data_IF_496688288605
#
_entry.id   IF_496688288605
#
_cell.length_a   1.000
_cell.length_b   1.000
_cell.length_c   1.000
_cell.angle_alpha   90.00
_cell.angle_beta   90.00
_cell.angle_gamma   90.00
#
_symmetry.space_group_name_H-M   'P 1'
#
loop_
_entity.id
_entity.type
_entity.pdbx_description
1 polymer ?
#
# COMPACT_ATOMS: atom_id res chain seq x y z
N UNK A 1 2.60 11.81 8.81
CA UNK A 1 3.06 10.65 9.60
C UNK A 1 3.03 9.83 9.44
N UNK A 2 3.81 8.27 9.17
CA UNK A 2 3.52 7.31 8.29
C UNK A 2 3.84 6.66 9.14
N UNK A 3 2.66 5.18 9.52
CA UNK A 3 2.59 4.24 10.67
C UNK A 3 2.45 3.04 9.72
N UNK A 4 3.82 1.98 9.67
CA UNK A 4 3.57 0.85 9.05
C UNK A 4 3.22 -0.60 9.48
N UNK A 5 2.17 -1.28 9.30
CA UNK A 5 1.95 -2.47 10.32
C UNK A 5 2.56 -3.79 9.37
N UNK A 6 3.52 -4.12 9.65
CA UNK A 6 4.39 -5.61 8.69
C UNK A 6 3.60 -6.83 9.16
N UNK A 7 3.73 -7.98 8.59
CA UNK A 7 3.46 -9.05 8.98
C UNK A 7 4.83 -10.08 8.69
N UNK A 8 4.88 -10.59 9.73
CA UNK A 8 6.26 -11.47 10.35
C UNK A 8 5.57 -12.96 11.11
N UNK A 9 5.84 -13.58 9.94
CA UNK A 9 5.94 -15.22 9.99
C UNK A 9 5.99 -15.79 11.28
N UNK A 10 5.00 -16.37 11.55
CA UNK A 10 5.40 -16.72 13.48
C UNK A 10 5.24 -18.77 12.90
N UNK A 11 6.46 -18.86 13.48
CA UNK A 11 6.69 -20.60 13.50
C UNK A 11 5.63 -21.12 13.71
N UNK A 12 4.34 -20.91 14.63
CA UNK A 12 2.97 -21.30 13.86
C UNK A 12 1.87 -21.15 12.89
N UNK A 13 2.71 -20.84 11.80
CA UNK A 13 2.30 -20.71 10.72
C UNK A 13 0.78 -19.40 10.69
N UNK A 14 1.12 -18.65 11.95
CA UNK A 14 0.14 -17.80 11.81
C UNK A 14 0.98 -15.84 12.07
N UNK A 15 0.71 -15.11 11.26
CA UNK A 15 1.11 -14.09 10.90
C UNK A 15 1.22 -13.07 12.18
N UNK A 16 2.15 -13.02 12.63
CA UNK A 16 2.71 -12.13 14.24
C UNK A 16 2.84 -10.62 13.20
N UNK A 17 2.72 -10.07 14.22
CA UNK A 17 3.11 -7.92 13.18
C UNK A 17 3.61 -7.62 14.39
N UNK A 18 4.79 -6.47 13.85
CA UNK A 18 5.39 -5.32 14.00
C UNK A 18 3.98 -3.95 13.64
N UNK A 19 4.10 -3.17 14.88
CA UNK A 19 3.37 -1.85 14.28
C UNK A 19 5.17 -0.83 13.75
N UNK A 20 5.45 0.01 12.80
CA UNK A 20 6.14 0.69 13.34
C UNK A 20 5.93 2.18 13.05
N UNK A 21 6.39 2.68 13.34
CA UNK A 21 5.67 4.94 13.25
C UNK A 21 7.20 5.77 13.59
N UNK A 22 7.08 6.57 13.04
CA UNK A 22 7.99 7.97 12.51
C UNK A 22 7.74 9.03 13.86
N UNK A 23 8.04 9.19 14.60
CA UNK A 23 8.05 9.95 15.27
C UNK A 23 8.92 11.46 15.14
N UNK A 24 8.96 12.37 14.70
CA UNK A 24 9.46 13.63 14.97
C UNK A 24 10.08 14.20 16.10
N UNK A 25 10.72 13.90 16.79
CA UNK A 25 11.22 14.72 18.36
C UNK A 25 12.01 15.79 17.56
N UNK A 26 11.69 16.84 18.58
CA UNK A 26 12.18 17.92 18.22
C UNK A 26 13.28 18.91 18.02
N UNK A 27 14.52 17.52 18.79
CA UNK A 27 15.97 17.55 18.80
C UNK A 27 16.94 16.71 17.81
N UNK A 28 15.82 15.60 17.69
CA UNK A 28 16.84 14.26 17.21
C UNK A 28 16.59 13.35 16.38
N UNK A 29 15.77 14.71 15.25
CA UNK A 29 15.23 13.97 13.89
C UNK A 29 14.07 12.62 14.04
N UNK A 30 13.69 12.11 13.46
CA UNK A 30 12.87 11.01 13.04
C UNK A 30 13.20 9.47 13.83
N UNK A 31 12.60 9.27 14.92
CA UNK A 31 13.12 8.49 15.71
C UNK A 31 11.89 6.93 15.65
N UNK A 32 12.08 6.17 14.17
CA UNK A 32 11.17 4.58 14.10
C UNK A 32 10.86 3.80 15.49
N UNK A 33 9.55 3.94 16.47
CA UNK A 33 9.41 3.19 17.23
C UNK A 33 9.06 1.77 16.43
N UNK A 34 9.27 0.74 16.67
CA UNK A 34 9.13 -0.68 16.57
C UNK A 34 7.53 -1.20 18.19
N UNK A 35 7.25 -1.78 17.94
CA UNK A 35 5.68 -2.56 18.71
C UNK A 35 5.62 -3.60 18.08
N UNK A 36 5.65 -5.28 18.65
CA UNK A 36 5.10 -6.79 18.49
C UNK A 36 4.07 -6.44 18.89
N UNK A 37 3.32 -7.20 17.94
CA UNK A 37 2.14 -7.74 18.58
C UNK A 37 1.50 -8.96 18.45
N UNK A 38 0.71 -10.31 19.19
CA UNK A 38 0.44 -11.25 18.71
C UNK A 38 -0.26 -11.13 17.53
N UNK A 39 -0.16 -12.48 16.10
CA UNK A 39 -1.07 -12.38 15.46
C UNK A 39 -2.63 -13.18 16.04
N UNK A 40 -2.12 -13.91 16.67
CA UNK A 40 -3.14 -14.71 17.31
C UNK A 40 -4.10 -13.90 18.33
N UNK A 41 -4.30 -12.82 18.64
CA UNK A 41 -4.86 -12.44 19.59
C UNK A 41 -5.08 -11.28 18.48
N UNK A 42 -4.81 -10.92 17.51
CA UNK A 42 -5.10 -9.90 15.68
C UNK A 42 -6.66 -10.89 15.70
N UNK A 43 -6.12 -12.10 15.46
CA UNK A 43 -7.16 -13.30 14.80
C UNK A 43 -8.48 -13.24 15.39
N UNK A 44 -8.14 -13.29 16.96
CA UNK A 44 -9.02 -13.87 17.70
C UNK A 44 -10.32 -12.42 18.01
N UNK A 45 -9.42 -11.17 18.02
CA UNK A 45 -10.27 -9.82 18.03
C UNK A 45 -10.80 -10.08 16.67
N UNK A 46 -10.42 -9.88 15.02
CA UNK A 46 -11.38 -10.32 14.42
C UNK A 46 -12.37 -10.95 13.82
N UNK A 47 -12.33 -12.46 14.54
CA UNK A 47 -13.47 -13.59 14.74
C UNK A 47 -14.49 -12.61 15.65
N UNK A 48 -14.29 -11.82 16.96
CA UNK A 48 -15.35 -11.55 17.95
C UNK A 48 -15.70 -9.97 17.49
N UNK A 49 -14.67 -9.29 16.37
CA UNK A 49 -15.50 -8.11 15.36
C UNK A 49 -16.59 -8.65 14.78
N UNK A 50 -15.67 -9.99 13.91
CA UNK A 50 -17.41 -10.08 13.23
C UNK A 50 -18.64 -10.86 13.47
N UNK A 51 -18.37 -11.08 14.69
CA UNK A 51 -19.76 -11.19 15.63
C UNK A 51 -20.11 -10.13 16.10
N UNK A 52 -19.40 -9.28 16.42
CA UNK A 52 -19.95 -7.66 16.74
C UNK A 52 -20.82 -7.05 15.86
N UNK A 53 -19.96 -7.05 14.56
CA UNK A 53 -20.90 -6.24 13.75
C UNK A 53 -22.22 -6.87 13.20
N UNK A 54 -21.95 -8.57 13.09
CA UNK A 54 -23.92 -9.11 13.04
C UNK A 54 -24.53 -8.61 13.98
N UNK A 55 -24.19 -8.56 15.07
CA UNK A 55 -25.24 -8.01 16.47
C UNK A 55 -25.27 -6.67 16.15
N UNK A 56 -24.98 -6.02 15.60
CA UNK A 56 -24.96 -4.48 15.57
C UNK A 56 -26.01 -4.29 14.29
N UNK A 57 -25.75 -5.22 12.74
CA UNK A 57 -26.98 -4.94 11.85
C UNK A 57 -28.34 -6.06 12.20
N UNK A 58 -27.92 -6.71 13.12
CA UNK A 58 -29.34 -7.55 13.25
C UNK A 58 -30.28 -6.51 14.37
N UNK A 59 -29.56 -6.05 15.76
CA UNK A 59 -30.22 -5.37 16.64
C UNK A 59 -30.69 -3.68 16.46
N UNK A 60 -29.64 -3.21 15.37
CA UNK A 60 -29.72 -1.69 15.36
C UNK A 60 -29.68 -0.94 16.79
N UNK A 61 -28.92 -1.04 17.41
CA UNK A 61 -28.68 -0.38 18.46
C UNK A 61 -28.70 1.17 18.96
N UNK A 62 -29.30 1.69 19.52
CA UNK A 62 -29.11 3.30 19.77
C UNK A 62 -27.70 3.87 19.42
N UNK A 63 -27.42 4.80 18.75
CA UNK A 63 -25.69 5.29 18.92
C UNK A 63 -25.13 5.49 20.51
N UNK A 64 -25.84 5.74 21.53
CA UNK A 64 -24.98 5.46 22.53
C UNK A 64 -24.42 4.44 23.39
N UNK A 65 -25.39 3.20 22.79
CA UNK A 65 -25.09 2.08 23.53
C UNK A 65 -24.06 1.64 22.30
N UNK A 66 -24.29 1.51 20.84
CA UNK A 66 -23.32 1.14 20.22
C UNK A 66 -21.67 2.09 20.41
N UNK A 67 -21.68 3.25 20.53
CA UNK A 67 -20.42 3.86 20.93
C UNK A 67 -19.90 3.28 21.92
N UNK A 68 -20.50 2.85 23.40
CA UNK A 68 -20.13 2.56 24.76
C UNK A 68 -19.50 1.19 24.05
N UNK A 69 -20.09 0.38 23.09
CA UNK A 69 -19.43 -1.10 22.80
C UNK A 69 -18.35 -0.91 21.64
N UNK A 70 -18.24 -0.18 21.01
CA UNK A 70 -17.32 0.47 20.37
C UNK A 70 -16.09 0.70 20.50
N UNK A 71 -16.26 1.61 21.83
CA UNK A 71 -15.17 2.20 22.68
C UNK A 71 -14.15 1.01 23.14
N UNK A 72 -15.29 0.49 23.51
CA UNK A 72 -14.53 -1.24 24.22
C UNK A 72 -13.85 -2.12 23.52
N UNK A 73 -14.47 -2.22 21.93
CA UNK A 73 -13.57 -2.76 20.65
C UNK A 73 -12.20 -2.23 20.37
N UNK A 74 -12.58 -0.91 20.53
CA UNK A 74 -11.36 -0.02 20.04
C UNK A 74 -10.26 0.19 21.38
N UNK A 75 -10.33 0.01 22.68
CA UNK A 75 -9.56 -0.57 23.54
C UNK A 75 -8.71 -1.28 23.53
N UNK A 76 -9.41 -2.65 23.17
CA UNK A 76 -9.02 -4.17 22.95
C UNK A 76 -8.02 -3.98 21.79
N UNK A 77 -8.19 -3.25 20.65
CA UNK A 77 -7.40 -3.57 19.84
C UNK A 77 -6.45 -2.38 19.47
N UNK A 78 -6.41 -1.20 20.55
CA UNK A 78 -5.12 -0.73 20.94
C UNK A 78 -4.20 -1.36 21.62
N UNK A 79 -5.04 -2.47 22.94
CA UNK A 79 -3.67 -2.63 23.80
C UNK A 79 -3.43 -4.34 23.12
N UNK A 80 -3.74 -4.64 21.86
CA UNK A 80 -3.03 -5.64 21.41
C UNK A 80 -2.22 -5.50 20.49
N UNK A 81 -2.31 -4.01 19.58
CA UNK A 81 -1.11 -4.38 18.99
C UNK A 81 0.02 -2.64 19.43
N UNK A 82 -0.34 -1.90 20.28
CA UNK A 82 0.47 -1.10 20.97
C UNK A 82 0.94 -1.05 22.72
N UNK A 83 -0.10 -2.18 22.82
CA UNK A 83 0.53 -2.74 24.73
C UNK A 83 0.32 -2.24 25.68
N UNK A 84 1.40 -1.42 26.21
CA UNK A 84 0.79 0.09 26.77
C UNK A 84 1.25 1.17 26.10
N UNK A 85 1.85 1.53 25.48
CA UNK A 85 2.28 2.26 24.71
C UNK A 85 1.18 3.31 23.84
N UNK A 86 0.73 4.32 24.57
CA UNK A 86 -0.25 5.52 23.85
C UNK A 86 0.33 5.87 22.77
N UNK A 87 -0.46 5.79 21.66
CA UNK A 87 -0.15 6.23 20.10
C UNK A 87 -0.30 7.35 20.55
N UNK A 88 0.97 8.26 19.30
CA UNK A 88 1.46 9.95 19.78
C UNK A 88 0.26 10.51 19.05
N UNK A 89 -0.60 10.17 18.60
CA UNK A 89 -2.38 10.68 17.60
C UNK A 89 -3.29 10.86 18.99
N UNK A 90 -3.07 10.29 19.59
CA UNK A 90 -4.31 10.64 21.15
C UNK A 90 -3.49 11.65 22.17
N UNK A 91 -2.58 12.18 21.43
CA UNK A 91 -1.53 13.65 22.37
C UNK A 91 -2.77 14.78 22.27
N UNK A 92 -3.23 15.15 23.19
CA UNK A 92 -3.80 16.76 23.30
C UNK A 92 -2.85 17.68 21.99
N UNK A 93 -3.60 18.37 21.33
CA UNK A 93 -2.92 19.03 20.13
C UNK A 93 -2.63 18.58 18.48
N UNK A 94 -2.66 17.09 18.81
CA UNK A 94 -2.52 16.54 17.49
C UNK A 94 -2.84 16.82 16.17
N UNK A 95 -2.32 17.23 15.59
CA UNK A 95 -2.99 17.88 13.90
C UNK A 95 -3.04 17.45 12.81
N UNK A 96 -1.78 16.07 12.70
CA UNK A 96 -0.93 15.57 11.66
C UNK A 96 -1.81 14.78 10.98
N UNK A 97 -1.42 14.50 9.90
CA UNK A 97 -1.78 13.50 8.93
C UNK A 97 -1.41 12.11 9.20
N UNK A 98 -2.16 10.94 9.39
CA UNK A 98 -2.42 10.00 9.75
C UNK A 98 -2.71 8.94 8.54
N UNK A 99 -1.54 7.98 8.91
CA UNK A 99 -1.51 7.17 7.02
C UNK A 99 -0.76 5.55 7.75
N UNK A 100 -1.98 5.29 7.58
CA UNK A 100 -1.83 3.40 8.06
C UNK A 100 -1.37 2.92 6.77
N UNK A 101 -0.29 2.37 6.57
CA UNK A 101 0.06 1.46 5.45
C UNK A 101 0.09 -0.05 6.36
N UNK A 102 -0.68 -1.03 5.55
CA UNK A 102 -0.95 -2.35 6.08
C UNK A 102 -0.63 -3.53 5.48
N UNK A 103 0.17 -4.16 5.66
CA UNK A 103 0.30 -5.58 5.07
C UNK A 103 -1.31 -6.68 4.54
N UNK A 104 -1.65 -7.43 3.48
CA UNK A 104 -2.88 -7.47 3.27
C UNK A 104 -3.48 -8.74 4.34
N UNK A 105 -2.37 -9.15 4.55
CA UNK A 105 -2.83 -10.11 5.93
C UNK A 105 -4.06 -9.53 7.09
N UNK A 106 -3.67 -8.05 7.26
CA UNK A 106 -4.40 -7.37 8.19
C UNK A 106 -5.16 -6.18 7.58
N UNK A 107 -5.47 -5.92 6.46
CA UNK A 107 -6.56 -5.93 5.47
C UNK A 107 -7.43 -5.65 6.32
N UNK A 108 -8.40 -6.91 6.91
CA UNK A 108 -9.91 -6.96 7.51
C UNK A 108 -9.62 -5.99 8.83
N UNK A 109 -8.68 -5.27 9.68
CA UNK A 109 -8.48 -5.36 11.08
C UNK A 109 -9.59 -3.77 10.58
N UNK A 110 -10.03 -3.50 11.82
CA UNK A 110 -10.95 -1.99 11.79
C UNK A 110 -10.08 -0.95 12.38
N UNK A 111 -8.97 -0.74 11.64
CA UNK A 111 -8.37 0.47 12.31
C UNK A 111 -8.71 1.77 12.59
N UNK A 112 -9.96 2.03 11.42
CA UNK A 112 -11.08 3.20 11.42
C UNK A 112 -11.19 3.36 13.16
N UNK A 113 -11.30 2.30 13.75
CA UNK A 113 -12.23 2.33 15.30
C UNK A 113 -11.23 2.84 16.01
N UNK A 114 -9.74 2.66 15.74
CA UNK A 114 -8.94 3.39 16.85
C UNK A 114 -9.16 4.86 17.39
N UNK A 115 -9.05 5.11 18.46
CA UNK A 115 -9.24 6.59 19.15
C UNK A 115 -7.96 7.74 19.10
N UNK A 116 -9.05 8.73 18.20
CA UNK A 116 -8.10 10.33 18.47
C UNK A 116 -8.32 10.92 20.10
N UNK A 117 -7.94 12.19 19.99
CA UNK A 117 -8.40 12.96 21.13
C UNK A 117 -9.15 13.15 20.88
N UNK A 118 -10.25 13.53 19.52
CA UNK A 118 -11.30 14.00 19.24
C UNK A 118 -12.38 13.04 18.83
N UNK A 119 -12.40 11.68 18.88
CA UNK A 119 -13.28 10.45 18.46
C UNK A 119 -12.55 9.05 17.80
N UNK A 120 -12.88 8.93 16.44
CA UNK A 120 -12.11 7.82 16.49
C UNK A 120 -11.61 7.92 15.09
N UNK A 121 -10.87 7.56 14.53
CA UNK A 121 -9.86 7.63 13.16
C UNK A 121 -10.69 7.21 11.65
N UNK A 122 -11.96 7.03 11.71
CA UNK A 122 -12.80 6.95 10.33
C UNK A 122 -13.18 8.43 10.54
N UNK A 123 -13.68 9.33 11.68
CA UNK A 123 -13.91 10.50 11.81
C UNK A 123 -12.70 11.85 11.18
N UNK A 124 -12.07 11.38 11.46
CA UNK A 124 -10.90 12.45 11.49
C UNK A 124 -10.54 12.38 9.29
N UNK A 125 -10.36 13.56 8.97
CA UNK A 125 -9.92 13.72 7.52
C UNK A 125 -8.71 13.80 7.43
N UNK A 126 -7.96 13.95 8.45
CA UNK A 126 -6.29 13.41 7.96
C UNK A 126 -6.05 12.09 8.16
N UNK A 127 -6.67 11.13 8.73
CA UNK A 127 -6.70 9.43 8.68
C UNK A 127 -6.49 9.11 7.32
N UNK A 128 -5.89 8.32 6.91
CA UNK A 128 -5.90 7.49 5.47
C UNK A 128 -5.42 5.95 5.69
N UNK A 129 -5.66 5.05 5.11
CA UNK A 129 -5.43 3.71 4.67
C UNK A 129 -4.89 3.21 3.46
N UNK A 130 -3.85 2.61 3.13
CA UNK A 130 -3.34 1.82 2.12
C UNK A 130 -2.42 0.28 2.63
N UNK A 131 -2.55 0.01 1.28
CA UNK A 131 -2.05 -1.69 1.71
C UNK A 131 -1.13 -1.96 1.02
N UNK A 132 -0.08 -1.99 1.86
CA UNK A 132 1.78 -2.64 1.10
C UNK A 132 1.35 -3.84 -0.02
N UNK A 133 1.37 -3.40 -1.39
CA UNK A 133 1.42 -4.13 -2.55
C UNK A 133 2.47 -3.78 -2.79
N UNK A 134 2.97 -4.93 -3.83
CA UNK A 134 4.22 -5.01 -4.76
C UNK A 134 3.27 -4.51 -6.11
N UNK A 135 3.21 -3.45 -7.26
CA UNK A 135 2.31 -3.14 -8.14
C UNK A 135 3.34 -3.85 -9.86
N UNK A 136 2.22 -3.89 -10.73
CA UNK A 136 2.33 -4.69 -11.52
C UNK A 136 2.97 -3.28 -12.44
N UNK A 137 3.35 -2.86 -12.50
CA UNK A 137 4.34 -1.54 -12.77
C UNK A 137 4.54 -1.66 -14.72
N UNK A 138 3.38 -1.96 -15.28
CA UNK A 138 3.11 -1.74 -16.97
C UNK A 138 2.14 -0.75 -16.88
N UNK A 139 2.50 0.36 -16.99
CA UNK A 139 2.11 1.38 -17.27
C UNK A 139 1.15 1.51 -18.87
N UNK A 140 0.14 1.61 -18.60
CA UNK A 140 -0.77 1.82 -19.64
C UNK A 140 -1.27 3.22 -19.66
N UNK A 141 -0.64 3.84 -21.22
CA UNK A 141 -0.76 5.10 -21.55
C UNK A 141 -2.38 5.57 -21.78
N UNK A 142 -3.38 4.78 -22.51
CA UNK A 142 -4.29 5.81 -22.98
C UNK A 142 -5.27 5.57 -21.80
N UNK A 143 -5.60 6.88 -21.76
CA UNK A 143 -6.33 7.34 -20.87
C UNK A 143 -7.75 8.17 -21.20
N UNK A 144 -8.64 7.22 -21.47
CA UNK A 144 -9.91 7.77 -21.74
C UNK A 144 -10.54 8.09 -20.23
N UNK A 145 -11.28 9.62 -20.46
CA UNK A 145 -11.79 10.50 -19.65
C UNK A 145 -13.11 10.20 -19.24
N UNK A 146 -13.35 8.67 -19.52
CA UNK A 146 -14.92 7.88 -19.46
C UNK A 146 -15.22 7.34 -18.14
N UNK A 147 -16.49 7.37 -17.75
CA UNK A 147 -16.69 6.00 -16.48
C UNK A 147 -17.51 4.79 -16.97
N UNK A 148 -17.27 3.81 -16.56
CA UNK A 148 -18.27 2.39 -16.45
C UNK A 148 -19.42 2.68 -15.40
N UNK A 149 -20.39 2.12 -15.58
CA UNK A 149 -21.18 1.44 -14.66
C UNK A 149 -21.38 -0.03 -14.77
N UNK A 150 -21.71 -0.91 -14.05
CA UNK A 150 -21.70 -2.01 -14.33
C UNK A 150 -23.08 -1.96 -12.78
N UNK A 151 -23.78 -3.22 -13.63
CA UNK A 151 -24.88 -3.34 -13.11
C UNK A 151 -25.08 -5.06 -12.77
N UNK A 152 -24.91 -5.58 -11.48
CA UNK A 152 -24.88 -6.69 -11.13
C UNK A 152 -25.90 -7.79 -10.15
N UNK A 153 -26.83 -7.44 -10.21
CA UNK A 153 -27.47 -7.96 -9.10
C UNK A 153 -27.05 -9.04 -8.53
N UNK A 154 -26.81 -10.35 -9.76
CA UNK A 154 -26.88 -11.48 -9.13
C UNK A 154 -27.95 -12.80 -8.44
N UNK A 155 -28.23 -11.68 -7.95
CA UNK A 155 -29.36 -12.15 -6.80
C UNK A 155 -30.68 -11.89 -7.02
N UNK A 156 -31.69 -12.28 -6.69
CA UNK A 156 -33.13 -11.75 -6.97
C UNK A 156 -33.38 -10.29 -5.96
N UNK A 157 -32.94 -10.68 -5.26
CA UNK A 157 -33.46 -9.65 -3.66
C UNK A 157 -32.58 -8.47 -4.38
N UNK A 158 -31.73 -8.47 -4.90
CA UNK A 158 -30.79 -7.00 -5.53
C UNK A 158 -31.14 -6.80 -6.50
N UNK A 159 -32.04 -7.45 -7.62
CA UNK A 159 -32.54 -6.65 -8.62
C UNK A 159 -33.02 -5.44 -8.71
N UNK A 160 -34.11 -4.67 -8.23
CA UNK A 160 -34.88 -3.52 -7.99
C UNK A 160 -33.72 -2.28 -7.75
N UNK A 161 -33.04 -2.87 -6.41
CA UNK A 161 -32.20 -1.70 -5.94
C UNK A 161 -31.00 -1.71 -6.57
N UNK A 162 -30.12 -2.81 -7.31
CA UNK A 162 -29.16 -2.51 -8.23
C UNK A 162 -29.43 -1.69 -9.52
N UNK A 163 -30.83 -1.88 -9.96
CA UNK A 163 -31.07 -1.35 -11.18
C UNK A 163 -31.67 -0.02 -10.65
N UNK A 164 -32.56 0.67 -9.87
CA UNK A 164 -32.62 2.05 -9.01
C UNK A 164 -31.56 2.93 -9.00
N UNK A 165 -30.49 2.03 -8.32
CA UNK A 165 -29.13 2.84 -8.25
C UNK A 165 -28.26 2.89 -9.55
N UNK A 166 -28.14 2.19 -10.87
CA UNK A 166 -27.62 2.46 -12.19
C UNK A 166 -28.56 3.58 -12.82
N UNK A 167 -29.88 3.31 -12.39
CA UNK A 167 -30.70 4.41 -13.09
C UNK A 167 -30.91 5.71 -12.57
N UNK A 168 -30.23 6.18 -11.19
CA UNK A 168 -29.96 7.11 -10.69
C UNK A 168 -28.60 7.65 -11.29
N UNK A 169 -27.54 7.05 -11.10
CA UNK A 169 -26.30 6.98 -11.29
C UNK A 169 -25.82 7.74 -12.88
N UNK A 170 -26.88 6.94 -13.85
CA UNK A 170 -26.73 7.29 -15.36
C UNK A 170 -26.69 8.91 -15.80
N UNK A 171 -27.92 9.43 -15.10
CA UNK A 171 -28.21 10.84 -15.58
C UNK A 171 -27.30 11.78 -14.87
N UNK A 172 -26.87 11.14 -13.70
CA UNK A 172 -25.82 11.85 -13.03
C UNK A 172 -24.74 12.07 -13.55
N UNK A 173 -23.87 11.57 -13.85
CA UNK A 173 -22.45 10.81 -14.38
C UNK A 173 -22.40 11.49 -15.89
N UNK A 174 -23.19 11.01 -16.80
CA UNK A 174 -23.15 11.56 -18.21
C UNK A 174 -23.28 12.89 -18.41
N UNK A 175 -24.07 13.64 -17.45
CA UNK A 175 -23.92 14.70 -17.55
C UNK A 175 -22.44 15.78 -17.47
N UNK A 176 -21.47 14.86 -16.98
CA UNK A 176 -19.93 15.06 -16.67
C UNK A 176 -18.90 14.60 -17.09
N UNK A 177 -19.34 13.20 -17.48
CA UNK A 177 -18.30 12.19 -17.89
C UNK A 177 -18.92 11.35 -19.35
N UNK A 178 -18.12 10.80 -20.41
CA UNK A 178 -18.71 9.91 -21.33
C UNK A 178 -19.29 8.79 -20.54
N UNK A 179 -20.42 7.83 -20.54
CA UNK A 179 -20.42 7.14 -19.81
C UNK A 179 -20.68 6.02 -20.99
N UNK A 180 -20.47 4.47 -19.54
CA UNK A 180 -20.49 3.45 -20.40
C UNK A 180 -21.38 2.23 -19.23
N UNK A 181 -22.60 1.77 -19.64
CA UNK A 181 -22.65 0.44 -18.99
C UNK A 181 -22.78 -0.50 -19.09
N UNK A 182 -22.51 -1.59 -18.54
CA UNK A 182 -22.69 -2.73 -18.27
C UNK A 182 -23.72 -3.68 -17.33
N UNK A 183 -24.63 -4.47 -18.38
CA UNK A 183 -25.92 -4.36 -17.66
C UNK A 183 -25.44 -6.32 -17.35
N UNK A 184 -26.36 -6.65 -16.32
CA UNK A 184 -25.81 -8.47 -16.69
C UNK A 184 -26.11 -9.13 -17.63
N UNK A 185 -27.44 -8.91 -18.46
CA UNK A 185 -27.24 -9.51 -19.62
C UNK A 185 -26.49 -9.49 -20.35
N UNK A 186 -25.29 -8.52 -20.44
CA UNK A 186 -24.23 -8.16 -21.38
C UNK A 186 -22.90 -8.75 -20.83
N UNK A 187 -22.92 -8.72 -19.47
CA UNK A 187 -22.02 -9.43 -18.56
C UNK A 187 -21.63 -10.56 -19.03
N UNK A 188 -20.63 -10.32 -20.20
CA UNK A 188 -19.79 -11.34 -20.41
C UNK A 188 -18.58 -11.42 -19.26
N UNK A 189 -17.31 -12.36 -19.27
CA UNK A 189 -15.99 -12.16 -19.04
C UNK A 189 -15.01 -11.32 -20.07
N UNK A 190 -15.39 -11.77 -21.17
CA UNK A 190 -14.74 -11.02 -22.86
C UNK A 190 -15.21 -9.20 -22.65
N UNK A 191 -16.46 -9.20 -21.86
CA UNK A 191 -16.76 -7.88 -21.75
C UNK A 191 -16.64 -6.82 -21.24
N UNK A 192 -16.72 -7.72 -20.23
CA UNK A 192 -16.19 -6.90 -18.75
C UNK A 192 -14.64 -6.18 -18.45
N UNK A 193 -13.55 -7.26 -19.06
CA UNK A 193 -12.76 -6.96 -19.37
C UNK A 193 -12.18 -5.46 -20.55
N UNK A 194 -12.78 -5.84 -22.03
CA UNK A 194 -13.05 -4.68 -23.06
C UNK A 194 -13.26 -3.44 -22.25
N UNK A 195 -14.40 -3.47 -21.45
CA UNK A 195 -14.87 -2.32 -20.89
C UNK A 195 -13.68 -1.76 -19.85
N UNK A 196 -13.66 -2.68 -18.94
CA UNK A 196 -12.18 -1.96 -18.33
C UNK A 196 -11.38 -1.28 -18.23
N UNK A 197 -10.67 -2.21 -19.72
CA UNK A 197 -9.81 -1.01 -20.51
C UNK A 197 -9.74 0.13 -21.12
N UNK A 198 -11.21 0.50 -20.78
CA UNK A 198 -11.72 1.55 -21.58
C UNK A 198 -11.80 2.72 -21.10
N UNK A 199 -11.89 2.60 -20.12
CA UNK A 199 -12.49 4.09 -19.03
C UNK A 199 -11.16 4.20 -17.62
N UNK A 200 -11.95 5.48 -16.96
CA UNK A 200 -10.93 5.85 -16.21
C UNK A 200 -11.42 5.87 -14.65
N UNK A 201 -13.05 5.73 -15.45
CA UNK A 201 -13.70 5.40 -13.55
C UNK A 201 -14.72 4.36 -13.95
N UNK A 202 -14.89 3.86 -12.43
CA UNK A 202 -15.68 2.37 -12.32
C UNK A 202 -16.55 3.10 -11.36
N UNK A 203 -17.83 2.29 -11.27
CA UNK A 203 -19.00 2.03 -10.65
C UNK A 203 -19.41 0.55 -10.37
N UNK A 204 -19.45 -0.27 -9.27
CA UNK A 204 -19.66 -1.59 -9.58
C UNK A 204 -21.19 -1.27 -8.00
N UNK A 205 -22.06 -1.99 -9.14
CA UNK A 205 -23.57 -1.82 -8.12
C UNK A 205 -23.81 -3.44 -8.03
N UNK A 206 -23.83 -4.22 -7.35
CA UNK A 206 -23.79 -5.73 -7.18
C UNK A 206 -23.46 -6.74 -6.08
N UNK A 207 -23.34 -8.12 -6.62
CA UNK A 207 -22.89 -9.28 -5.58
C UNK A 207 -21.44 -9.47 -5.58
N UNK A 208 -20.65 -9.37 -4.37
CA UNK A 208 -19.28 -10.15 -4.76
C UNK A 208 -18.93 -11.22 -3.79
N UNK A 209 -18.39 -12.39 -4.76
CA UNK A 209 -18.06 -13.41 -4.14
C UNK A 209 -17.00 -13.76 -3.91
N UNK A 210 -16.34 -14.87 -2.66
CA UNK A 210 -15.41 -15.36 -2.38
C UNK A 210 -14.31 -15.17 -4.30
N UNK A 211 -14.71 -16.38 -4.71
CA UNK A 211 -14.54 -16.16 -6.39
C UNK A 211 -14.04 -15.50 -7.02
N UNK A 212 -14.86 -14.37 -6.88
CA UNK A 212 -14.57 -12.77 -7.53
C UNK A 212 -15.86 -12.13 -7.70
N UNK A 213 -15.54 -11.49 -8.99
CA UNK A 213 -17.15 -11.05 -9.44
C UNK A 213 -17.91 -12.12 -10.44
N UNK A 214 -19.19 -12.66 -10.04
CA UNK A 214 -19.62 -13.70 -10.37
C UNK A 214 -20.41 -13.04 -11.48
N UNK A 215 -20.47 -14.01 -12.59
CA UNK A 215 -21.01 -13.35 -13.85
C UNK A 215 -22.17 -14.46 -14.74
N UNK A 216 -22.88 -14.58 -15.45
CA UNK A 216 -24.11 -15.56 -15.79
C UNK A 216 -23.54 -16.36 -16.42
N UNK A 217 -23.95 -17.83 -16.03
CA UNK A 217 -23.55 -19.25 -16.32
C UNK A 217 -22.90 -19.55 -15.05
N UNK A 218 -22.69 -19.46 -14.08
CA UNK A 218 -21.97 -19.83 -12.91
C UNK A 218 -20.60 -19.96 -13.08
N UNK A 219 -20.04 -18.82 -13.59
CA UNK A 219 -18.65 -17.97 -13.83
C UNK A 219 -18.07 -17.01 -13.22
N UNK A 220 -17.00 -17.14 -12.94
CA UNK A 220 -16.22 -15.95 -12.36
C UNK A 220 -15.17 -14.97 -12.97
N UNK A 221 -14.95 -13.77 -12.71
CA UNK A 221 -14.06 -13.41 -12.94
C UNK A 221 -13.39 -13.02 -11.90
N UNK A 222 -12.06 -13.67 -11.99
CA UNK A 222 -11.07 -14.22 -10.46
C UNK A 222 -10.09 -13.09 -10.00
N UNK A 223 -10.34 -12.86 -8.52
CA UNK A 223 -9.37 -12.29 -8.20
C UNK A 223 -7.93 -11.66 -8.62
N UNK A 224 -7.47 -12.83 -9.03
CA UNK A 224 -5.88 -12.88 -9.33
C UNK A 224 -6.05 -12.84 -11.16
N UNK A 225 -7.02 -12.81 -11.81
CA UNK A 225 -6.83 -12.27 -13.41
C UNK A 225 -7.11 -10.44 -13.27
N UNK A 226 -7.72 -10.47 -12.02
CA UNK A 226 -7.77 -8.93 -12.17
C UNK A 226 -6.34 -8.17 -11.82
N UNK A 227 -5.76 -8.51 -10.95
CA UNK A 227 -3.89 -8.30 -10.16
C UNK A 227 -3.41 -8.45 -11.11
N UNK A 228 -3.70 -9.81 -12.08
CA UNK A 228 -2.53 -10.24 -13.06
C UNK A 228 -2.83 -8.77 -14.55
N UNK A 229 -3.51 -8.12 -14.26
CA UNK A 229 -3.47 -7.03 -15.37
C UNK A 229 -2.93 -5.72 -15.59
N UNK A 230 -3.17 -4.90 -16.07
CA UNK A 230 -2.60 -3.37 -16.15
C UNK A 230 -3.67 -2.83 -15.92
N UNK A 231 -4.06 -2.04 -15.15
CA UNK A 231 -5.00 -1.22 -14.85
C UNK A 231 -4.75 0.41 -14.21
N UNK A 232 -3.33 1.00 -15.04
CA UNK A 232 -2.70 2.04 -14.42
C UNK A 232 -3.74 3.61 -14.56
N UNK A 233 -4.25 3.08 -15.83
CA UNK A 233 -5.47 4.12 -16.16
C UNK A 233 -6.35 4.47 -15.66
N UNK A 234 -6.89 3.66 -14.00
CA UNK A 234 -7.99 3.80 -13.39
C UNK A 234 -7.99 4.69 -12.18
N UNK A 235 -7.75 5.82 -12.19
CA UNK A 235 -8.30 6.97 -11.31
C UNK A 235 -8.97 6.46 -10.15
N UNK A 236 -9.92 5.26 -9.94
CA UNK A 236 -10.85 5.32 -9.33
C UNK A 236 -11.92 4.58 -9.89
N UNK A 237 -11.90 3.54 -8.42
CA UNK A 237 -12.81 2.37 -8.56
C UNK A 237 -13.78 2.01 -7.35
N UNK A 238 -14.82 2.47 -7.43
CA UNK A 238 -16.02 2.07 -6.33
C UNK A 238 -17.16 1.00 -6.36
N UNK A 239 -16.84 0.04 -5.45
CA UNK A 239 -17.56 -0.88 -4.83
C UNK A 239 -18.61 -0.86 -4.32
N UNK A 240 -19.56 -1.26 -4.74
CA UNK A 240 -20.97 -0.95 -3.70
C UNK A 240 -21.13 -2.33 -3.62
N UNK A 241 -20.10 -3.21 -2.79
CA UNK A 241 -20.59 -4.36 -2.82
C UNK A 241 -20.12 -4.96 -1.37
N UNK A 242 -21.00 -5.83 -0.56
CA UNK A 242 -20.26 -6.33 0.71
C UNK A 242 -18.69 -7.39 0.87
N UNK A 243 -18.21 -6.91 1.72
CA UNK A 243 -16.96 -7.38 1.71
C UNK A 243 -15.64 -7.53 0.52
N UNK A 244 -16.27 -5.91 -0.39
CA UNK A 244 -15.63 -5.78 -1.74
C UNK A 244 -14.53 -5.25 -1.26
N UNK A 245 -13.63 -4.72 0.20
CA UNK A 245 -12.59 -4.13 0.67
C UNK A 245 -11.89 -5.67 1.95
N UNK A 246 -12.58 -6.41 2.20
CA UNK A 246 -12.00 -8.04 2.44
C UNK A 246 -10.89 -8.57 2.03
N UNK A 247 -9.70 -8.69 2.87
CA UNK A 247 -8.31 -9.78 2.24
C UNK A 247 -8.43 -10.66 3.60
N UNK A 248 -7.96 -11.79 2.96
CA UNK A 248 -7.91 -12.99 4.26
C UNK A 248 -6.38 -13.26 3.78
N UNK A 249 -5.80 -13.90 4.33
CA UNK A 249 -4.33 -14.24 4.65
C UNK A 249 -4.27 -15.81 3.21
N UNK A 250 -5.37 -16.46 2.99
CA UNK A 250 -5.51 -16.81 2.07
C UNK A 250 -5.97 -16.34 0.69
N UNK A 251 -6.54 -15.67 0.80
CA UNK A 251 -7.08 -14.88 -0.57
C UNK A 251 -7.44 -13.01 -0.34
N UNK A 252 -6.49 -12.58 -1.58
CA UNK A 252 -6.74 -11.34 -2.23
C UNK A 252 -7.95 -11.18 -2.46
N UNK A 253 -9.04 -10.19 -2.10
CA UNK A 253 -10.03 -9.29 -2.08
C UNK A 253 -10.39 -8.67 -3.60
N UNK A 254 -11.08 -8.29 -3.93
CA UNK A 254 -11.47 -7.12 -4.81
C UNK A 254 -10.51 -5.91 -4.82
N UNK A 255 -10.62 -5.09 -3.67
CA UNK A 255 -9.67 -4.16 -3.56
C UNK A 255 -8.01 -3.83 -4.02
N UNK A 256 -8.00 -4.76 -3.30
CA UNK A 256 -6.42 -5.73 -3.20
C UNK A 256 -5.81 -6.13 -4.71
N UNK A 257 -6.76 -6.92 -5.32
CA UNK A 257 -6.62 -7.05 -6.70
C UNK A 257 -6.74 -6.03 -7.77
N UNK A 258 -7.79 -4.97 -7.42
CA UNK A 258 -7.52 -3.57 -8.32
C UNK A 258 -6.12 -2.58 -7.81
N UNK A 259 -5.65 -3.15 -6.78
CA UNK A 259 -4.48 -2.08 -6.38
C UNK A 259 -3.19 -2.77 -7.11
N UNK A 260 -2.93 -4.00 -7.16
CA UNK A 260 -2.07 -5.18 -7.31
C UNK A 260 -2.07 -4.65 -8.68
N UNK A 261 -3.01 -4.53 -9.76
CA UNK A 261 -3.22 -4.30 -11.26
C UNK A 261 -3.02 -3.15 -11.46
N UNK A 262 -2.62 -1.93 -10.45
CA UNK A 262 -1.98 -0.63 -10.45
C UNK A 262 -2.88 0.52 -10.53
N UNK A 263 -4.83 -0.02 -10.19
CA UNK A 263 -5.74 1.27 -10.09
C UNK A 263 -4.94 2.41 -8.22
N UNK A 264 -5.55 3.14 -8.99
CA UNK A 264 -5.02 4.45 -8.08
C UNK A 264 -5.32 4.18 -6.73
N UNK A 265 -7.13 4.33 -6.86
CA UNK A 265 -7.81 4.49 -5.75
C UNK A 265 -8.73 3.55 -5.66
N UNK A 266 -8.78 2.87 -4.33
CA UNK A 266 -10.01 2.10 -4.66
C UNK A 266 -10.81 2.32 -2.99
N UNK A 267 -12.37 2.18 -2.97
CA UNK A 267 -13.16 2.41 -1.84
C UNK A 267 -14.36 1.22 -2.38
N UNK A 268 -14.63 0.65 -1.37
CA UNK A 268 -15.67 -0.73 -0.78
C UNK A 268 -15.82 -0.48 0.41
N UNK A 269 -16.41 -1.47 1.17
CA UNK A 269 -16.72 -2.27 2.14
C UNK A 269 -16.22 -3.85 2.66
N UNK A 270 -15.58 -2.95 3.91
CA UNK A 270 -15.12 -4.29 4.59
C UNK A 270 -16.15 -5.27 5.73
N UNK A 271 -17.22 -4.95 5.61
CA UNK A 271 -18.10 -5.77 6.25
C UNK A 271 -19.69 -5.36 5.20
N UNK A 272 -20.81 -6.63 5.89
CA UNK A 272 -21.93 -6.57 5.16
C UNK A 272 -22.48 -4.66 5.27
N UNK A 273 -23.16 -4.28 4.11
CA UNK A 273 -23.91 -3.41 4.25
C UNK A 273 -25.93 -3.30 3.70
N UNK A 274 -26.64 -2.21 4.65
CA UNK A 274 -27.56 -2.87 3.65
C UNK A 274 -28.26 -2.31 2.40
N UNK A 275 -29.06 -3.23 1.79
CA UNK A 275 -28.88 -2.75 0.55
C UNK A 275 -29.52 -1.14 -0.16
N UNK A 276 -30.75 -1.10 0.77
CA UNK A 276 -30.70 0.59 0.41
C UNK A 276 -29.49 1.69 1.13
N UNK A 277 -29.26 1.56 1.98
CA UNK A 277 -28.20 2.30 2.28
C UNK A 277 -26.37 2.32 1.51
N UNK A 278 -26.51 0.99 0.96
CA UNK A 278 -25.56 0.59 0.38
C UNK A 278 -25.72 1.70 -1.30
N UNK A 279 -26.92 1.71 -2.11
CA UNK A 279 -27.86 2.19 -2.86
C UNK A 279 -27.41 4.08 -2.73
N UNK A 280 -28.12 4.26 -1.67
CA UNK A 280 -27.80 5.66 -1.11
C UNK A 280 -26.27 6.56 -0.83
N UNK A 281 -25.47 5.20 -0.20
CA UNK A 281 -23.50 6.12 -0.62
C UNK A 281 -23.45 6.19 -1.86
N UNK A 282 -23.51 4.76 -2.66
CA UNK A 282 -23.01 5.34 -3.72
C UNK A 282 -23.62 6.30 -4.84
N UNK A 283 -24.88 6.71 -4.46
CA UNK A 283 -25.36 7.64 -4.98
C UNK A 283 -24.44 8.93 -4.88
N UNK A 284 -24.59 8.93 -3.48
CA UNK A 284 -24.33 10.54 -2.69
C UNK A 284 -22.12 10.72 -2.87
N UNK A 285 -22.21 9.72 -3.12
CA UNK A 285 -20.60 9.62 -3.50
C UNK A 285 -19.92 10.20 -4.97
N UNK A 286 -20.96 9.82 -6.00
CA UNK A 286 -20.86 10.31 -6.84
C UNK A 286 -21.34 11.82 -7.49
N UNK A 287 -22.28 11.67 -6.55
CA UNK A 287 -22.83 13.28 -6.46
C UNK A 287 -21.54 14.80 -5.74
N UNK A 288 -20.73 13.86 -4.61
CA UNK A 288 -19.79 14.77 -4.15
C UNK A 288 -18.61 14.70 -4.91
N UNK A 289 -18.54 13.65 -5.51
CA UNK A 289 -17.03 13.48 -6.42
C UNK A 289 -17.54 14.43 -7.89
N UNK A 290 -18.15 14.00 -8.06
CA UNK A 290 -18.51 15.41 -9.66
C UNK A 290 -18.24 16.67 -8.85
N UNK A 291 -19.01 17.03 -8.01
CA UNK A 291 -18.97 18.76 -7.28
C UNK A 291 -17.30 18.48 -6.95
N UNK A 292 -16.81 17.83 -6.20
CA UNK A 292 -15.66 18.31 -5.81
C UNK A 292 -14.11 17.68 -6.20
N UNK A 293 -13.96 16.58 -7.00
CA UNK A 293 -13.00 16.18 -7.96
C UNK A 293 -12.34 15.35 -6.52
N UNK A 294 -12.52 14.82 -5.63
CA UNK A 294 -11.96 14.40 -4.45
C UNK A 294 -12.61 13.15 -3.71
N UNK A 295 -11.71 12.64 -3.33
CA UNK A 295 -12.45 11.23 -2.57
C UNK A 295 -12.80 11.00 -1.23
N UNK A 296 -11.61 11.90 -0.74
CA UNK A 296 -11.69 12.01 0.58
C UNK A 296 -12.80 13.35 1.06
N UNK A 297 -13.54 14.29 0.54
CA UNK A 297 -14.19 15.22 1.19
C UNK A 297 -15.16 14.41 0.47
N UNK A 298 -15.20 13.85 -0.48
CA UNK A 298 -16.87 12.74 -1.02
C UNK A 298 -17.04 11.97 0.83
N UNK A 299 -16.17 10.94 0.98
CA UNK A 299 -16.54 10.22 2.47
C UNK A 299 -16.37 11.06 3.29
N UNK A 300 -15.78 11.70 3.39
CA UNK A 300 -15.44 12.60 4.75
C UNK A 300 -17.43 13.45 4.75
N UNK A 301 -18.20 13.96 3.63
CA UNK A 301 -19.15 13.68 3.68
C UNK A 301 -20.57 12.80 3.89
N UNK A 302 -20.22 11.69 3.68
CA UNK A 302 -20.98 10.74 3.55
C UNK A 302 -20.81 9.75 5.08
N UNK A 303 -19.31 10.06 5.46
CA UNK A 303 -19.23 9.49 6.90
C UNK A 303 -19.89 10.47 8.36
N UNK A 304 -20.13 11.57 7.51
CA UNK A 304 -20.28 12.66 8.71
C UNK A 304 -21.63 12.90 8.63
N UNK A 305 -22.63 11.99 7.65
CA UNK A 305 -24.05 11.67 7.69
C UNK A 305 -24.59 10.75 8.16
N UNK A 306 -23.86 9.88 8.22
CA UNK A 306 -24.26 7.91 8.42
C UNK A 306 -23.72 7.65 10.14
N UNK A 307 -22.39 9.22 10.53
CA UNK A 307 -22.11 9.02 11.91
C UNK A 307 -23.29 9.99 12.86
N UNK A 308 -24.31 10.30 12.19
CA UNK A 308 -25.74 11.17 12.88
C UNK A 308 -26.74 9.89 13.61
N UNK A 309 -26.49 8.86 12.66
CA UNK A 309 -27.85 8.26 12.33
C UNK A 309 -27.62 6.80 13.79
N UNK A 310 -28.07 5.95 13.37
CA UNK A 310 -28.12 4.99 14.44
C UNK A 310 -27.15 4.10 14.20
N UNK A 311 -26.69 2.51 15.34
CA UNK A 311 -25.23 1.46 15.17
C UNK A 311 -25.34 1.08 13.61
N UNK A 312 -26.48 0.69 12.67
CA UNK A 312 -26.31 -0.12 12.14
C UNK A 312 -25.37 1.35 10.85
N UNK A 313 -25.94 2.69 10.90
CA UNK A 313 -24.94 3.54 10.19
C UNK A 313 -23.88 4.06 10.30
N UNK A 314 -23.28 3.99 11.76
CA UNK A 314 -22.25 4.28 11.99
C UNK A 314 -21.55 2.99 12.14
N UNK A 315 -21.84 1.64 12.30
CA UNK A 315 -20.66 0.62 11.38
C UNK A 315 -20.44 0.54 10.01
N UNK A 316 -21.73 1.08 9.23
CA UNK A 316 -21.52 1.52 7.82
C UNK A 316 -20.44 2.25 7.44
N UNK A 317 -20.31 3.07 8.12
CA UNK A 317 -19.21 4.52 8.13
C UNK A 317 -17.80 3.63 8.32
N UNK A 318 -17.48 2.83 9.47
CA UNK A 318 -16.49 2.56 9.83
C UNK A 318 -15.90 1.29 8.44
N UNK A 319 -17.23 0.48 7.93
CA UNK A 319 -16.95 0.02 6.58
C UNK A 319 -16.80 0.31 5.08
N UNK A 320 -17.05 1.15 4.83
CA UNK A 320 -16.96 1.99 3.89
C UNK A 320 -15.43 2.61 4.25
N UNK A 321 -14.40 2.01 3.43
CA UNK A 321 -12.78 2.36 3.20
C UNK A 321 -12.68 2.54 2.28
N UNK A 322 -11.73 3.72 1.70
CA UNK A 322 -10.98 4.07 0.96
C UNK A 322 -9.35 3.56 1.07
N UNK A 323 -8.67 2.66 -0.19
CA UNK A 323 -6.98 2.62 -0.42
C UNK A 323 -7.18 3.08 -1.41
N UNK A 324 -5.32 3.90 -1.01
CA UNK A 324 -4.76 4.56 -2.20
C UNK A 324 -3.40 3.69 -2.46
N UNK A 325 -3.08 3.36 -3.96
CA UNK A 325 -1.70 3.29 -3.74
C UNK A 325 -0.87 4.53 -3.98
N UNK A 326 -0.03 4.66 -2.95
CA UNK A 326 1.15 6.30 -2.78
C UNK A 326 1.56 5.82 -4.37
N UNK A 327 1.22 7.28 -5.05
CA UNK A 327 2.58 7.20 -6.01
C UNK A 327 3.60 7.87 -5.36
N UNK A 328 4.62 7.54 -5.91
CA UNK A 328 6.11 8.61 -5.54
C UNK A 328 6.07 9.80 -5.30
N UNK A 329 6.13 10.24 -4.83
CA UNK A 329 5.90 11.97 -4.72
C UNK A 329 6.95 12.19 -6.15
N UNK A 330 6.11 12.45 -7.45
CA UNK A 330 7.17 13.05 -8.26
C UNK A 330 7.32 14.09 -7.49
N UNK A 331 8.75 14.54 -8.00
CA UNK A 331 10.28 15.33 -7.45
C UNK A 331 9.30 16.59 -7.58
N UNK A 332 9.25 17.14 -6.49
CA UNK A 332 8.60 18.73 -6.78
C UNK A 332 9.05 19.45 -8.07
N UNK A 333 8.22 20.17 -8.45
CA UNK A 333 8.40 20.58 -10.18
C UNK A 333 9.47 21.86 -9.66
N UNK A 334 9.06 22.90 -8.36
CA UNK A 334 10.18 23.65 -8.16
C UNK A 334 11.65 22.92 -8.13
N UNK A 335 12.29 22.03 -7.99
CA UNK A 335 13.75 21.23 -7.59
C UNK A 335 13.82 21.35 -9.29
N UNK A 336 13.24 20.99 -10.17
CA UNK A 336 12.97 20.78 -11.63
C UNK A 336 13.40 22.54 -12.42
N UNK A 337 12.27 23.17 -12.00
CA UNK A 337 12.72 24.70 -12.70
C UNK A 337 13.98 24.95 -11.99
N UNK A 338 14.42 25.07 -10.57
CA UNK A 338 15.67 25.56 -10.34
C UNK A 338 16.72 25.06 -10.57
N UNK A 339 17.12 23.69 -10.23
CA UNK A 339 17.95 23.16 -11.55
C UNK A 339 18.10 23.52 -12.56
N UNK A 340 17.24 23.52 -13.59
CA UNK A 340 16.85 24.06 -14.99
C UNK A 340 17.18 25.71 -14.96
N UNK A 341 16.98 26.35 -14.44
CA UNK A 341 17.34 27.79 -14.45
C UNK A 341 18.53 27.66 -13.73
N UNK A 342 19.53 27.40 -12.85
CA UNK A 342 20.55 27.08 -12.50
C UNK A 342 21.61 26.60 -13.72
N UNK A 343 21.21 25.63 -14.36
CA UNK A 343 21.21 25.08 -15.80
C UNK A 343 21.98 25.96 -17.00
N UNK A 344 20.72 26.64 -17.05
CA UNK A 344 20.63 27.93 -17.98
C UNK A 344 21.60 29.35 -17.57
N UNK A 345 21.25 29.15 -16.13
CA UNK A 345 22.44 30.64 -15.61
C UNK A 345 23.88 30.04 -15.59
N UNK A 346 24.25 28.73 -15.44
CA UNK A 346 25.67 28.38 -15.68
C UNK A 346 25.72 28.06 -17.29
N UNK A 347 24.90 28.05 -18.15
CA UNK A 347 25.31 27.86 -19.85
C UNK A 347 25.53 28.94 -19.89
N UNK A 348 24.72 30.05 -20.08
CA UNK A 348 25.18 32.01 -20.28
C UNK A 348 26.81 32.11 -19.57
N UNK A 349 27.04 32.07 -18.44
CA UNK A 349 27.91 32.33 -17.99
C UNK A 349 28.97 31.65 -18.56
N UNK A 350 29.26 30.40 -18.94
CA UNK A 350 29.78 29.54 -19.74
C UNK A 350 30.20 30.13 -20.99
N UNK A 351 29.02 30.73 -21.63
CA UNK A 351 29.25 30.88 -23.46
C UNK A 351 29.25 32.70 -23.63
N UNK A 352 28.77 33.47 -22.64
CA UNK A 352 29.31 34.54 -22.50
C UNK A 352 31.02 34.92 -21.97
N UNK A 353 31.68 34.35 -22.48
CA UNK A 353 32.91 34.21 -21.49
C UNK A 353 34.12 33.95 -23.12
N UNK A 354 33.66 34.90 -23.83
CA UNK A 354 34.80 35.39 -25.05
C UNK A 354 34.78 36.48 -25.44
N UNK A 355 36.08 37.52 -25.32
CA UNK A 355 37.12 37.29 -25.17
C UNK A 355 37.93 38.79 -24.80
N UNK A 356 39.01 38.78 -24.51
CA UNK A 356 39.94 39.94 -24.72
C UNK A 356 41.31 39.12 -25.87
N UNK A 357 41.68 39.47 -26.73
CA UNK A 357 42.92 39.66 -26.94
C UNK A 357 44.13 39.68 -25.80
N UNK A 358 45.57 39.53 -26.10
CA UNK A 358 46.48 39.43 -27.42
C UNK A 358 47.65 38.99 -27.26
N UNK A 359 48.29 38.52 -27.77
CA UNK A 359 49.68 37.38 -28.10
C UNK A 359 50.58 38.26 -26.90
N UNK A 360 51.51 37.09 -26.63
CA UNK A 360 53.20 37.46 -26.52
C UNK A 360 53.92 35.96 -27.08
N UNK A 361 54.97 35.88 -27.66
CA UNK A 361 55.71 34.62 -28.46
C UNK A 361 56.72 34.81 -27.60
N UNK A 362 57.29 33.99 -27.03
CA UNK A 362 58.47 32.86 -26.15
C UNK A 362 58.59 31.84 -26.86
N UNK A 363 59.97 31.79 -27.46
CA UNK A 363 60.30 30.06 -27.57
C UNK A 363 61.49 29.54 -26.66
N UNK A 364 61.49 28.69 -25.78
CA UNK A 364 62.87 27.56 -26.10
C UNK A 364 62.32 26.13 -25.56
N UNK A 365 62.42 25.08 -26.14
CA UNK A 365 63.71 23.85 -25.99
C UNK A 365 63.32 23.80 -24.35
N UNK A 366 63.02 22.08 -23.59
CA UNK A 366 63.77 21.62 -23.14
C UNK A 366 63.63 19.89 -22.91
N UNK A 367 63.38 19.37 -23.62
CA UNK A 367 63.62 17.82 -23.58
C UNK A 367 62.56 16.96 -22.30
N UNK A 368 62.26 16.16 -23.48
CA UNK A 368 61.59 14.71 -22.13
C UNK A 368 62.46 13.77 -21.98
N UNK A 369 62.39 13.32 -21.02
CA UNK A 369 63.33 11.94 -20.47
C UNK A 369 62.19 10.72 -20.39
N UNK A 370 62.24 9.80 -21.16
CA UNK A 370 61.40 8.46 -21.37
C UNK A 370 62.02 7.49 -20.59
N UNK A 371 61.73 6.94 -19.45
CA UNK A 371 62.01 5.45 -18.27
C UNK A 371 61.02 4.88 -18.37
N UNK A 372 61.28 3.68 -19.03
CA UNK A 372 60.32 2.05 -18.93
C UNK A 372 60.88 1.62 -17.44
N UNK A 373 59.76 0.61 -17.20
CA UNK A 373 59.95 -0.63 -16.85
C UNK A 373 60.52 -1.07 -15.24
N UNK A 374 59.83 -2.52 -14.81
CA UNK A 374 60.00 -3.25 -14.10
C UNK A 374 60.32 -2.75 -12.38
N UNK A 375 59.80 -3.84 -11.61
CA UNK A 375 60.33 -5.54 -11.42
C UNK A 375 59.32 -5.80 -10.48
N UNK A 376 59.19 -6.92 -10.36
CA UNK A 376 58.17 -7.76 -9.38
C UNK A 376 59.25 -8.55 -8.12
N UNK A 377 59.01 -8.82 -7.12
CA UNK A 377 59.67 -9.51 -5.92
C UNK A 377 58.59 -10.68 -5.47
N UNK A 378 59.32 -12.32 -5.56
CA UNK A 378 59.18 -13.02 -5.10
C UNK A 378 60.24 -13.59 -3.88
N UNK A 379 60.10 -14.70 -2.84
CA UNK A 379 59.21 -15.72 -2.54
C UNK A 379 58.63 -15.56 -0.93
N UNK A 380 58.79 -16.04 0.14
CA UNK A 380 59.09 -17.61 -0.17
C UNK A 380 57.67 -18.14 0.93
N UNK A 381 58.01 -19.64 0.63
CA UNK A 381 56.35 -20.23 0.76
C UNK A 381 56.61 -21.45 2.49
N UNK A 382 55.55 -21.36 3.24
CA UNK A 382 55.54 -23.26 3.68
C UNK A 382 55.37 -22.83 5.21
N UNK A 383 54.37 -23.81 6.02
CA UNK A 383 54.02 -25.19 5.39
C UNK A 383 52.04 -25.11 5.65
N UNK A 384 51.28 -26.45 4.56
CA UNK A 384 49.95 -26.67 5.16
C UNK A 384 49.48 -26.95 6.27
N UNK A 385 48.31 -26.69 6.86
CA UNK A 385 47.07 -27.32 6.14
C UNK A 385 45.93 -26.80 6.64
N UNK A 386 44.54 -27.20 6.50
CA UNK A 386 43.84 -28.33 5.51
C UNK A 386 42.56 -28.01 5.56
N UNK A 387 41.48 -28.21 4.11
CA UNK A 387 40.51 -28.23 3.67
C UNK A 387 39.91 -27.10 3.08
N UNK A 388 39.67 -26.76 2.04
CA UNK A 388 39.08 -25.38 1.22
C UNK A 388 38.04 -24.86 1.83
N UNK A 389 37.61 -24.05 2.99
CA UNK A 389 36.93 -23.70 3.43
C UNK A 389 36.23 -22.52 2.10
N UNK A 390 35.33 -22.01 2.58
CA UNK A 390 34.19 -21.53 1.22
C UNK A 390 34.44 -20.25 1.16
N UNK A 391 34.67 -19.31 0.54
CA UNK A 391 35.41 -17.96 0.65
C UNK A 391 33.78 -16.93 1.26
N UNK A 392 33.33 -17.28 1.01
CA UNK A 392 31.71 -16.57 1.40
C UNK A 392 31.63 -16.78 3.05
N UNK A 393 31.78 -18.21 3.32
CA UNK A 393 31.77 -18.42 4.93
C UNK A 393 32.86 -18.01 5.68
N UNK A 394 34.36 -17.66 4.37
CA UNK A 394 35.45 -17.17 5.10
C UNK A 394 35.04 -16.05 5.65
N UNK A 395 34.26 -15.09 4.79
CA UNK A 395 34.23 -13.43 4.93
C UNK A 395 33.02 -13.59 6.33
N UNK A 396 31.86 -14.44 5.91
CA UNK A 396 31.34 -14.31 6.99
C UNK A 396 31.60 -14.19 8.73
N UNK A 397 32.90 -15.25 8.80
CA UNK A 397 33.33 -15.20 10.08
C UNK A 397 34.70 -14.06 10.07
N UNK A 398 34.39 -12.93 9.25
CA UNK A 398 35.28 -11.70 9.48
C UNK A 398 34.15 -10.82 9.80
N UNK A 399 33.07 -10.34 9.93
CA UNK A 399 32.03 -10.29 10.50
C UNK A 399 32.18 -9.89 11.85
N UNK A 400 32.23 -8.87 12.44
CA UNK A 400 32.32 -7.46 13.53
C UNK A 400 31.43 -8.67 14.51
N UNK A 401 29.99 -7.83 14.04
CA UNK A 401 28.96 -7.95 15.05
C UNK A 401 28.47 -9.71 15.17
N UNK A 402 28.25 -9.98 16.10
CA UNK A 402 27.96 -11.58 16.60
C UNK A 402 26.64 -12.22 16.11
N UNK A 403 25.22 -10.83 16.06
CA UNK A 403 24.22 -11.02 15.69
C UNK A 403 24.35 -11.61 13.72
N UNK A 404 24.69 -10.85 13.24
CA UNK A 404 24.54 -10.81 11.83
C UNK A 404 25.86 -11.66 11.43
N UNK A 405 26.87 -11.97 12.20
CA UNK A 405 27.78 -13.55 11.74
C UNK A 405 26.68 -14.76 12.00
N UNK A 406 25.73 -14.52 13.23
CA UNK A 406 25.64 -15.90 13.45
C UNK A 406 24.39 -15.99 12.73
N UNK A 407 23.47 -15.12 12.27
CA UNK A 407 22.40 -14.94 11.17
C UNK A 407 22.91 -15.48 9.53
N UNK A 408 24.05 -15.36 9.06
CA UNK A 408 24.33 -15.26 7.51
C UNK A 408 25.35 -16.99 7.55
N UNK A 409 25.60 -17.31 8.71
CA UNK A 409 25.99 -18.67 9.07
C UNK A 409 24.56 -19.52 8.79
N UNK A 410 23.65 -19.37 9.77
CA UNK A 410 22.20 -20.02 9.41
C UNK A 410 21.49 -19.93 8.25
N UNK A 411 21.60 -18.54 7.76
CA UNK A 411 20.72 -18.33 6.49
C UNK A 411 21.36 -19.66 5.26
N UNK A 412 22.70 -19.55 5.53
CA UNK A 412 23.10 -20.88 4.11
C UNK A 412 23.13 -22.11 4.43
N UNK A 413 22.91 -22.40 5.66
CA UNK A 413 22.81 -23.23 6.15
C UNK A 413 21.20 -24.61 6.56
N UNK A 414 20.22 -23.11 6.48
CA UNK A 414 18.72 -23.87 6.64
C UNK A 414 18.18 -23.49 5.17
N UNK A 415 17.58 -25.12 5.20
CA UNK A 415 16.37 -25.07 3.82
C UNK A 415 15.60 -23.44 3.77
N UNK A 416 15.43 -23.48 2.54
CA UNK A 416 14.75 -22.29 2.60
C UNK A 416 13.32 -22.42 1.58
N UNK A 417 12.51 -21.78 1.58
CA UNK A 417 11.56 -22.13 1.10
C UNK A 417 11.04 -21.84 -0.46
N UNK A 418 11.57 -20.85 -0.75
CA UNK A 418 11.69 -19.90 -1.86
C UNK A 418 13.18 -19.84 -2.69
N UNK A 419 14.21 -20.68 -1.48
CA UNK A 419 15.63 -19.96 -2.09
C UNK A 419 16.67 -21.02 -1.80
N UNK A 420 17.17 -21.83 -3.42
CA UNK A 420 17.98 -22.31 -3.37
C UNK A 420 19.25 -21.66 -3.03
N UNK A 421 20.55 -23.08 -2.81
CA UNK A 421 21.61 -22.34 -2.64
C UNK A 421 22.58 -21.46 -3.28
N UNK A 422 22.58 -21.26 -4.48
CA UNK A 422 22.54 -20.84 -5.40
C UNK A 422 22.38 -18.73 -5.05
N UNK A 423 20.54 -18.57 -5.12
CA UNK A 423 20.37 -18.02 -4.80
C UNK A 423 21.11 -16.87 -3.43
N UNK A 424 20.66 -17.81 -2.29
CA UNK A 424 21.18 -17.20 -0.55
C UNK A 424 23.02 -16.91 -0.84
N UNK A 425 23.67 -17.34 -1.44
CA UNK A 425 24.89 -17.15 -1.78
C UNK A 425 24.86 -15.66 -2.13
N UNK A 426 24.28 -15.85 -3.63
CA UNK A 426 24.32 -14.43 -4.46
C UNK A 426 24.07 -13.14 -3.63
N UNK A 427 23.18 -13.35 -2.67
CA UNK A 427 22.20 -12.11 -1.91
C UNK A 427 23.20 -11.92 -0.73
N UNK A 428 24.18 -12.79 -0.47
CA UNK A 428 25.12 -12.34 0.80
C UNK A 428 26.63 -11.90 -0.33
N UNK A 429 26.92 -12.36 -1.20
CA UNK A 429 28.03 -12.07 -2.11
C UNK A 429 27.53 -10.29 -2.87
N UNK A 430 26.54 -10.46 -3.07
CA UNK A 430 26.11 -8.37 -3.27
C UNK A 430 25.92 -7.58 -2.49
N UNK A 431 25.38 -8.00 -0.78
CA UNK A 431 26.24 -7.45 0.44
C UNK A 431 27.18 -7.09 0.33
N UNK A 432 28.04 -8.20 0.30
CA UNK A 432 29.70 -7.89 0.65
C UNK A 432 30.27 -7.12 -0.23
N UNK A 433 29.84 -7.35 -1.62
CA UNK A 433 30.43 -6.15 -2.43
C UNK A 433 30.43 -4.60 -2.63
N UNK A 434 29.22 -4.16 -1.71
CA UNK A 434 28.63 -2.93 -1.42
C UNK A 434 29.75 -2.03 -0.29
N UNK A 435 30.34 -1.18 -0.50
CA UNK A 435 30.81 -0.49 0.24
C UNK A 435 30.32 0.29 1.12
N UNK A 436 30.22 -0.79 2.28
CA UNK A 436 28.82 0.26 3.25
C UNK A 436 29.11 -0.30 4.99
N UNK A 437 29.06 0.27 5.55
CA UNK A 437 28.68 -0.13 6.69
C UNK A 437 28.48 -1.22 7.39
N UNK A 438 29.24 -1.79 8.69
CA UNK A 438 28.87 -3.10 9.23
C UNK A 438 27.05 -3.22 9.45
N UNK A 439 26.63 -2.10 9.76
CA UNK A 439 25.37 -2.38 10.05
C UNK A 439 24.31 -2.12 9.33
N UNK A 440 24.69 -1.41 7.53
CA UNK A 440 23.76 -1.44 6.41
C UNK A 440 24.10 -3.01 5.93
N UNK A 441 24.92 -3.22 6.00
CA UNK A 441 25.30 -4.49 5.24
C UNK A 441 24.09 -5.59 5.99
N UNK A 442 24.08 -5.50 8.06
CA UNK A 442 23.23 -6.23 8.28
C UNK A 442 22.01 -5.56 8.28
N UNK A 443 21.26 -4.53 7.94
CA UNK A 443 20.00 -4.04 7.59
C UNK A 443 19.40 -4.95 5.82
N UNK A 444 20.38 -4.62 5.37
CA UNK A 444 19.97 -5.52 3.88
C UNK A 444 19.65 -6.66 4.42
N UNK A 445 20.79 -7.19 4.48
CA UNK A 445 20.67 -8.83 5.14
C UNK A 445 19.22 -9.11 5.35
N UNK A 446 18.81 -8.62 6.51
CA UNK A 446 17.63 -9.12 7.55
C UNK A 446 16.66 -8.77 6.21
N UNK A 447 16.69 -7.47 4.65
CA UNK A 447 15.74 -6.99 4.77
C UNK A 447 15.77 -8.30 3.08
N UNK A 448 17.02 -8.04 2.82
CA UNK A 448 16.58 -9.82 1.63
C UNK A 448 16.73 -11.14 1.94
N UNK A 449 16.93 -11.62 3.06
CA UNK A 449 17.21 -12.94 3.51
C UNK A 449 15.74 -13.13 4.34
N UNK A 450 14.94 -11.79 4.88
CA UNK A 450 13.83 -12.35 5.88
C UNK A 450 14.44 -12.71 6.92
N UNK A 451 15.23 -12.94 7.38
CA UNK A 451 15.97 -13.03 8.91
C UNK A 451 16.07 -11.92 9.94
#
# INVERSE_FOLDING_TARGET
MKIRILSKYSNQGISDGECFWEEKQNQFGTVEKTTPFSGQLLKEFQNDWSIFVERILSQNPKKEEFLDKLGKKSDSLEQIVFGNTTPFWRMPGFSGKIEFLVDPEFSPIPWEILRTNNGYLFQNSNFKRGIRIQKNQKEVTKKTNSALIICNPVKPNLENTVNEECATLYPLLEKKLPLRILKQNHLTKIRFIEELNSVKYIHYAGHTEKNGIPIPGNQFISMDEIASRSLSHLDLVFFNSCYSSFDSIDQSGLTTSFLKAGAKQVIGFLYPVETNLAKEIGISFWKYFLESKNTEKSLEKIRKQLQKGSGKEIITAISLVQFSTIAPNPLPKRIFQLTFSLLLLLFFLIFTRESPQKNEDIPLDLKFPRIEGLSQKQLPTSPQEPRSKDPLVLRIQKITNPEFRKNALLFLETKHALLDDSHKREILESIFSEDSSEEKMYYEFKTRSGF
#
